data_IF_065098386840
#
_entry.id   IF_065098386840
#
_cell.length_a   1.000
_cell.length_b   1.000
_cell.length_c   1.000
_cell.angle_alpha   90.00
_cell.angle_beta   90.00
_cell.angle_gamma   90.00
#
_symmetry.space_group_name_H-M   'P 1'
#
loop_
_entity.id
_entity.type
_entity.pdbx_description
1 polymer ?
#
# COMPACT_ATOMS: atom_id res chain seq x y z
N UNK A 1 22.75 -57.52 -13.68
CA UNK A 1 21.56 -56.78 -13.51
C UNK A 1 22.15 -55.47 -13.20
N UNK A 2 21.50 -54.11 -13.71
CA UNK A 2 22.10 -52.43 -13.02
C UNK A 2 20.16 -52.19 -13.13
N UNK A 3 20.35 -51.85 -11.23
CA UNK A 3 19.32 -51.09 -10.92
C UNK A 3 19.67 -49.66 -11.11
N UNK A 4 18.59 -49.34 -12.18
CA UNK A 4 18.16 -47.66 -12.40
C UNK A 4 17.73 -46.83 -11.19
N UNK A 5 17.99 -46.50 -10.26
CA UNK A 5 16.79 -45.58 -9.16
C UNK A 5 16.53 -44.34 -10.16
N UNK A 6 15.36 -44.13 -10.41
CA UNK A 6 14.86 -42.82 -10.66
C UNK A 6 14.43 -41.98 -9.58
N UNK A 7 15.70 -41.29 -9.43
CA UNK A 7 15.39 -39.79 -8.69
C UNK A 7 14.28 -39.47 -8.80
N UNK A 8 13.08 -39.54 -8.20
CA UNK A 8 11.44 -38.72 -8.63
C UNK A 8 12.00 -37.32 -7.85
N UNK A 9 12.49 -36.18 -8.59
CA UNK A 9 11.98 -35.09 -7.59
C UNK A 9 10.59 -34.48 -7.32
N UNK A 10 10.45 -34.79 -6.05
CA UNK A 10 9.04 -33.83 -5.68
C UNK A 10 9.53 -32.50 -5.94
N UNK A 11 8.44 -32.06 -6.81
CA UNK A 11 8.45 -30.38 -7.12
C UNK A 11 7.59 -29.92 -5.90
N UNK A 12 8.21 -29.48 -4.90
CA UNK A 12 7.14 -29.03 -3.83
C UNK A 12 6.59 -27.79 -4.72
N UNK A 13 5.14 -27.99 -5.00
CA UNK A 13 4.40 -26.73 -5.30
C UNK A 13 5.09 -25.37 -4.29
N UNK A 14 5.46 -24.42 -4.81
CA UNK A 14 5.29 -23.38 -3.63
C UNK A 14 4.07 -23.06 -3.40
N UNK A 15 4.20 -23.37 -2.08
CA UNK A 15 2.74 -23.05 -1.77
C UNK A 15 2.57 -21.12 -1.51
N UNK A 16 1.34 -20.35 -2.61
CA UNK A 16 1.80 -19.13 -2.01
C UNK A 16 1.17 -18.69 -0.66
N UNK A 17 1.83 -18.00 0.09
CA UNK A 17 1.59 -17.67 1.80
C UNK A 17 0.55 -16.91 2.18
N UNK A 18 -0.45 -17.73 2.11
CA UNK A 18 -1.66 -18.37 3.15
C UNK A 18 -1.60 -18.25 4.02
N UNK A 19 -1.70 -16.56 4.89
CA UNK A 19 -2.02 -16.54 6.55
C UNK A 19 -3.17 -16.05 7.12
N UNK A 20 -4.50 -16.09 5.87
CA UNK A 20 -5.77 -15.70 6.56
C UNK A 20 -5.75 -14.30 6.34
N UNK A 21 -5.05 -13.07 5.96
CA UNK A 21 -5.51 -11.99 6.12
C UNK A 21 -6.25 -11.60 5.52
N UNK A 22 -7.55 -11.04 5.53
CA UNK A 22 -8.77 -10.33 5.26
C UNK A 22 -8.57 -9.96 3.67
N UNK A 23 -9.35 -10.41 2.77
CA UNK A 23 -9.66 -9.86 1.13
C UNK A 23 -8.24 -10.31 0.33
N UNK A 24 -7.27 -10.90 0.77
CA UNK A 24 -5.78 -11.22 0.45
C UNK A 24 -5.82 -12.80 -0.87
N UNK A 25 -6.87 -13.19 -0.64
CA UNK A 25 -7.24 -14.17 -1.51
C UNK A 25 -7.63 -13.92 -2.89
N UNK A 26 -8.53 -13.14 -3.48
CA UNK A 26 -8.72 -12.17 -4.18
C UNK A 26 -8.09 -11.16 -4.51
N UNK A 27 -7.39 -10.65 -6.13
CA UNK A 27 -7.10 -9.42 -6.03
C UNK A 27 -7.60 -7.77 -5.28
N UNK A 28 -7.15 -7.22 -4.40
CA UNK A 28 -7.68 -6.32 -3.43
C UNK A 28 -8.57 -5.17 -4.61
N UNK A 29 -9.94 -4.90 -3.73
CA UNK A 29 -10.59 -3.99 -4.66
C UNK A 29 -10.18 -3.21 -3.32
N UNK A 30 -10.12 -2.07 -3.45
CA UNK A 30 -9.56 -1.02 -2.38
C UNK A 30 -9.64 0.77 -3.09
N UNK A 31 -9.25 1.25 -1.98
CA UNK A 31 -8.95 2.86 -2.43
C UNK A 31 -7.55 3.37 -1.67
N UNK A 32 -7.54 4.19 -1.79
CA UNK A 32 -5.85 4.57 -1.22
C UNK A 32 -6.02 5.96 -0.81
N UNK A 33 -5.36 6.41 0.30
CA UNK A 33 -5.26 7.90 0.09
C UNK A 33 -4.47 8.67 -0.66
N UNK A 34 -3.53 7.84 -1.35
CA UNK A 34 -2.15 8.78 -1.49
C UNK A 34 -2.58 9.79 -2.49
N UNK A 35 -2.95 9.63 -3.39
CA UNK A 35 -3.43 11.10 -4.19
C UNK A 35 -4.70 11.41 -3.79
N UNK A 36 -4.88 11.06 -2.79
CA UNK A 36 -6.80 11.98 -2.63
C UNK A 36 -6.37 12.96 -1.24
N UNK A 37 -5.46 12.26 0.04
CA UNK A 37 -5.01 12.53 0.96
C UNK A 37 -4.40 13.03 1.28
N UNK A 38 -3.07 13.10 0.06
CA UNK A 38 -1.40 12.87 0.97
C UNK A 38 -1.08 14.27 0.98
N UNK A 39 0.14 14.36 1.73
CA UNK A 39 0.83 15.33 1.74
C UNK A 39 0.79 16.59 0.76
N UNK A 40 0.12 17.94 1.35
CA UNK A 40 -0.12 18.51 0.14
C UNK A 40 -1.15 18.71 -1.12
N UNK A 41 -2.22 18.16 -0.43
CA UNK A 41 -3.73 18.28 -1.47
C UNK A 41 -4.54 19.04 -0.65
N UNK A 42 -4.48 20.17 -0.83
CA UNK A 42 -5.79 20.69 -0.64
C UNK A 42 -6.94 20.93 -0.79
N UNK A 43 -7.48 20.26 -0.15
CA UNK A 43 -9.46 20.01 -0.65
C UNK A 43 -10.77 20.84 0.13
N UNK A 44 -11.54 21.60 -0.55
CA UNK A 44 -12.30 22.23 0.35
C UNK A 44 -12.83 21.83 1.34
N UNK A 45 -13.23 20.51 1.77
CA UNK A 45 -13.76 19.60 2.57
C UNK A 45 -12.86 18.96 3.19
N UNK A 46 -11.83 18.33 3.25
CA UNK A 46 -10.70 18.00 3.90
C UNK A 46 -9.33 18.09 3.78
N UNK A 47 -9.05 18.85 4.45
CA UNK A 47 -7.95 19.96 4.96
C UNK A 47 -6.49 19.07 5.10
N UNK A 48 -6.78 17.69 5.18
CA UNK A 48 -5.59 16.77 5.75
C UNK A 48 -5.92 15.38 5.63
N UNK A 49 -4.88 14.40 5.49
CA UNK A 49 -5.00 13.40 6.05
C UNK A 49 -5.36 13.44 8.14
N UNK A 50 -6.33 13.80 8.65
CA UNK A 50 -6.53 13.59 9.53
C UNK A 50 -7.65 12.41 9.71
N UNK A 51 -7.94 12.15 11.44
CA UNK A 51 -9.12 11.30 11.77
C UNK A 51 -10.21 11.50 11.03
N UNK A 52 -10.50 13.22 10.83
CA UNK A 52 -12.09 12.99 10.90
C UNK A 52 -12.50 12.61 9.02
N UNK A 53 -10.88 13.04 8.23
CA UNK A 53 -11.32 13.10 6.49
C UNK A 53 -11.10 11.80 6.56
N UNK A 54 -10.34 10.91 6.71
CA UNK A 54 -10.44 9.34 6.80
C UNK A 54 -12.23 8.72 7.26
N UNK A 55 -12.53 8.96 8.27
CA UNK A 55 -13.92 8.76 8.48
C UNK A 55 -14.88 9.13 7.37
N UNK A 56 -14.73 10.37 7.07
CA UNK A 56 -15.56 10.99 5.84
C UNK A 56 -15.46 9.94 4.33
N UNK A 57 -14.05 9.35 4.23
CA UNK A 57 -14.12 8.94 2.85
C UNK A 57 -14.57 7.75 3.25
N UNK A 58 -14.41 7.09 4.18
CA UNK A 58 -14.80 5.60 4.72
C UNK A 58 -16.26 5.32 4.52
N UNK A 59 -16.58 6.63 5.06
CA UNK A 59 -18.50 6.74 4.68
C UNK A 59 -18.92 7.00 3.12
N UNK A 60 -18.08 7.13 2.65
CA UNK A 60 -18.45 7.91 1.25
C UNK A 60 -17.86 6.56 0.44
N UNK A 61 -17.58 5.18 0.54
CA UNK A 61 -17.19 3.64 -0.10
C UNK A 61 -19.02 3.55 -0.10
N UNK A 62 -20.05 3.95 1.02
CA UNK A 62 -21.71 3.60 0.69
C UNK A 62 -21.82 4.26 0.29
N UNK A 63 -21.85 5.80 0.02
CA UNK A 63 -22.03 6.54 -0.52
C UNK A 63 -22.36 6.65 -1.64
N UNK A 64 -21.21 6.42 -2.09
CA UNK A 64 -20.98 6.63 -4.29
C UNK A 64 -21.07 5.18 -4.33
N UNK A 65 -21.21 3.82 -4.15
CA UNK A 65 -22.05 2.88 -4.01
C UNK A 65 -20.20 1.38 -4.16
N UNK A 66 -19.20 2.63 -3.81
CA UNK A 66 -18.14 1.52 -4.18
C UNK A 66 -17.67 0.22 -3.49
N UNK A 67 -18.93 -0.05 -1.96
CA UNK A 67 -19.13 -0.69 -1.18
C UNK A 67 -20.05 -1.83 -2.48
N UNK A 68 -21.11 -1.28 -2.02
CA UNK A 68 -22.16 -2.26 -3.24
C UNK A 68 -21.32 -2.75 -4.70
N UNK A 69 -20.24 -2.42 -5.19
CA UNK A 69 -19.56 -2.73 -6.19
C UNK A 69 -18.36 -3.56 -6.00
N UNK A 70 -17.87 -4.40 -4.89
CA UNK A 70 -17.23 -5.18 -4.28
C UNK A 70 -16.45 -4.55 -3.52
N UNK A 71 -15.76 -2.95 -3.27
CA UNK A 71 -14.53 -2.95 -3.27
C UNK A 71 -14.85 -2.78 -1.13
N UNK A 72 -13.59 -3.10 -0.91
CA UNK A 72 -13.74 -3.61 0.52
C UNK A 72 -12.34 -3.20 1.57
N UNK A 73 -11.16 -2.73 0.39
CA UNK A 73 -10.50 -2.15 1.22
C UNK A 73 -10.10 -0.85 1.32
N UNK A 74 -9.87 -0.06 2.46
CA UNK A 74 -9.44 1.19 2.69
C UNK A 74 -8.06 1.50 3.14
N UNK A 75 -7.21 2.00 2.19
CA UNK A 75 -5.93 2.17 2.79
C UNK A 75 -5.32 3.89 2.77
N UNK A 76 -4.53 3.93 4.37
CA UNK A 76 -4.19 5.47 4.76
C UNK A 76 -2.86 5.05 4.35
N UNK A 77 -2.27 6.10 3.05
CA UNK A 77 -0.85 5.82 2.83
C UNK A 77 -0.06 6.89 3.00
N UNK A 78 1.12 7.46 3.12
CA UNK A 78 2.11 8.12 3.82
C UNK A 78 1.57 9.41 4.08
N UNK A 79 1.43 9.45 5.42
CA UNK A 79 0.68 10.53 6.13
C UNK A 79 0.18 10.91 7.79
N UNK A 80 0.50 9.50 8.17
CA UNK A 80 -0.15 9.23 9.59
C UNK A 80 1.14 9.56 10.38
N UNK A 81 2.08 9.50 10.52
CA UNK A 81 3.48 8.35 11.62
C UNK A 81 3.49 9.85 11.87
N UNK A 82 3.76 10.14 13.01
CA UNK A 82 4.20 11.01 13.92
C UNK A 82 5.54 11.37 14.53
N UNK A 83 6.03 10.22 14.93
CA UNK A 83 7.30 9.80 15.42
C UNK A 83 7.13 8.40 15.96
N UNK A 84 8.55 8.30 16.56
CA UNK A 84 8.84 7.27 17.33
C UNK A 84 8.90 7.36 19.31
N UNK A 85 8.62 6.60 20.26
CA UNK A 85 8.19 6.92 21.82
C UNK A 85 9.93 6.61 21.91
N UNK A 86 10.12 6.90 23.32
CA UNK A 86 11.60 6.26 23.68
C UNK A 86 11.52 4.72 24.02
N UNK A 87 10.81 3.76 23.30
CA UNK A 87 10.47 2.12 23.27
C UNK A 87 10.82 2.02 22.15
N UNK A 88 10.82 3.22 20.87
CA UNK A 88 11.14 2.74 19.72
C UNK A 88 9.99 2.54 18.89
N UNK A 89 8.32 2.40 19.51
CA UNK A 89 7.05 2.02 18.94
C UNK A 89 6.41 3.67 18.00
N UNK A 90 6.05 3.24 16.71
CA UNK A 90 5.55 4.32 16.22
C UNK A 90 4.32 5.06 16.58
N UNK A 91 4.27 6.30 16.92
CA UNK A 91 2.67 6.58 17.27
C UNK A 91 2.83 7.77 15.71
N UNK A 92 0.77 8.13 15.92
CA UNK A 92 0.20 9.12 14.65
C UNK A 92 0.51 9.87 15.39
N UNK A 93 0.52 11.03 14.36
CA UNK A 93 0.33 12.32 14.62
C UNK A 93 -0.59 12.92 15.22
N UNK A 94 -0.05 13.40 16.29
CA UNK A 94 -0.98 13.68 17.35
C UNK A 94 -2.27 14.75 17.20
N UNK A 95 -1.71 15.95 16.34
CA UNK A 95 -2.59 16.66 16.01
C UNK A 95 -3.64 16.34 14.44
N UNK A 96 -3.00 15.25 14.07
CA UNK A 96 -4.11 14.64 13.02
C UNK A 96 -4.84 13.55 13.76
N UNK A 97 -4.55 12.72 14.51
CA UNK A 97 -5.08 11.67 15.11
C UNK A 97 -4.88 12.04 16.85
N UNK A 98 -5.58 12.78 17.24
CA UNK A 98 -5.34 13.03 18.46
C UNK A 98 -6.36 11.79 19.36
N UNK A 99 -7.07 10.93 19.14
CA UNK A 99 -7.46 9.77 19.83
C UNK A 99 -6.52 8.69 19.35
N UNK A 100 -5.20 8.74 18.18
CA UNK A 100 -4.87 7.58 17.96
C UNK A 100 -5.21 6.94 16.62
N UNK A 101 -4.84 6.21 16.35
CA UNK A 101 -5.13 5.04 15.00
C UNK A 101 -6.01 4.23 15.14
N UNK A 102 -6.22 3.86 16.35
CA UNK A 102 -7.32 2.71 16.72
C UNK A 102 -8.67 2.77 16.43
N UNK A 103 -9.06 3.95 17.06
CA UNK A 103 -10.73 4.28 16.64
C UNK A 103 -10.96 4.93 15.13
N UNK A 104 -9.98 5.04 14.10
CA UNK A 104 -9.98 5.05 12.69
C UNK A 104 -10.57 3.73 11.99
N UNK A 105 -9.35 2.81 12.66
CA UNK A 105 -9.22 1.47 12.23
C UNK A 105 -10.39 0.53 12.77
N UNK A 106 -11.44 0.64 13.68
CA UNK A 106 -12.14 0.55 14.33
C UNK A 106 -13.26 1.02 13.43
N UNK A 107 -13.32 2.35 12.98
CA UNK A 107 -14.31 3.16 11.92
C UNK A 107 -14.38 2.12 11.02
N UNK A 108 -13.68 2.13 10.42
CA UNK A 108 -13.49 1.17 9.10
C UNK A 108 -13.84 0.08 9.16
N UNK A 109 -13.79 -0.78 10.34
CA UNK A 109 -14.41 -2.15 10.33
C UNK A 109 -15.83 -2.38 10.56
N UNK A 110 -16.10 -1.12 11.38
CA UNK A 110 -17.50 -0.94 11.54
C UNK A 110 -18.59 -0.80 10.52
N UNK A 111 -17.99 -0.28 9.59
CA UNK A 111 -18.02 0.06 8.40
C UNK A 111 -18.07 -1.07 7.17
N UNK A 112 -17.46 -2.13 7.71
CA UNK A 112 -17.25 -3.67 7.08
C UNK A 112 -16.23 -3.55 5.95
N UNK A 113 -15.34 -2.71 6.11
CA UNK A 113 -14.26 -2.63 5.36
C UNK A 113 -12.93 -2.83 6.47
N UNK A 114 -12.08 -3.51 5.54
CA UNK A 114 -10.54 -3.93 6.10
C UNK A 114 -10.30 -2.60 5.77
N UNK A 115 -8.72 -2.26 6.87
CA UNK A 115 -7.85 -0.82 6.49
C UNK A 115 -6.42 -1.59 6.90
N UNK A 116 -6.18 -0.82 5.52
CA UNK A 116 -4.35 -0.69 5.49
C UNK A 116 -3.82 0.59 5.91
N UNK A 117 -2.71 -0.01 6.41
CA UNK A 117 -1.43 1.36 6.73
C UNK A 117 -0.02 1.18 5.88
N UNK A 118 -0.03 2.66 5.82
CA UNK A 118 1.53 3.12 4.81
C UNK A 118 2.98 2.88 5.86
N UNK A 119 3.89 2.00 5.15
CA UNK A 119 4.84 2.60 6.05
C UNK A 119 6.02 2.05 5.20
N UNK A 120 7.83 2.44 5.89
CA UNK A 120 8.93 2.18 4.70
C UNK A 120 9.85 1.27 4.79
N UNK A 121 10.62 0.36 4.20
CA UNK A 121 11.43 -0.10 4.61
C UNK A 121 12.94 0.06 5.29
N UNK A 122 12.96 1.50 4.90
CA UNK A 122 14.08 2.33 5.20
C UNK A 122 13.71 3.18 6.65
N UNK A 123 15.30 4.02 6.63
CA UNK A 123 15.10 4.33 7.90
C UNK A 123 14.27 5.96 7.82
N UNK A 124 13.40 6.70 6.85
CA UNK A 124 12.38 7.56 6.29
C UNK A 124 11.31 6.87 5.41
N UNK A 125 10.28 7.43 5.38
CA UNK A 125 9.33 7.31 4.48
C UNK A 125 9.43 8.03 3.22
N UNK A 126 8.86 7.93 1.86
CA UNK A 126 9.56 8.46 0.93
C UNK A 126 9.11 9.72 0.72
N UNK A 127 7.99 10.30 1.41
CA UNK A 127 7.74 11.73 1.30
C UNK A 127 8.89 12.22 2.59
N UNK A 128 9.31 11.50 3.45
CA UNK A 128 10.65 12.06 4.09
C UNK A 128 10.05 12.48 5.35
N UNK A 129 10.94 12.88 6.53
CA UNK A 129 10.59 13.36 7.98
C UNK A 129 9.59 12.46 8.86
N UNK A 130 9.14 11.47 8.21
CA UNK A 130 8.73 10.34 9.05
C UNK A 130 9.39 9.24 8.96
N UNK A 131 9.12 8.76 10.29
CA UNK A 131 10.00 7.76 10.68
C UNK A 131 9.71 6.23 9.46
N UNK A 132 10.53 5.49 8.97
CA UNK A 132 10.36 4.50 8.08
C UNK A 132 10.13 3.41 9.46
N UNK A 133 10.41 1.66 9.09
CA UNK A 133 10.07 0.67 9.82
C UNK A 133 11.83 -0.20 10.27
N UNK A 134 12.80 0.53 9.66
CA UNK A 134 14.32 -0.02 9.73
C UNK A 134 14.89 -0.29 10.81
N UNK A 135 15.24 -1.67 11.55
CA UNK A 135 15.45 -1.54 12.57
C UNK A 135 14.46 -1.68 13.86
N UNK A 136 12.89 -1.58 13.31
CA UNK A 136 11.79 -1.69 13.97
C UNK A 136 10.59 -2.40 13.92
N UNK A 137 11.41 -3.70 12.80
CA UNK A 137 10.44 -4.45 12.67
C UNK A 137 9.13 -5.15 13.46
N UNK A 138 9.58 -5.45 14.69
CA UNK A 138 8.83 -5.78 15.65
C UNK A 138 7.82 -5.32 16.47
N UNK A 139 8.45 -3.91 16.48
CA UNK A 139 7.84 -2.67 17.24
C UNK A 139 6.60 -1.91 16.54
N UNK A 140 7.20 -2.19 15.05
CA UNK A 140 6.10 -1.65 13.78
C UNK A 140 5.15 -2.65 13.68
N UNK A 141 5.76 -4.02 13.51
CA UNK A 141 4.29 -4.89 13.57
C UNK A 141 3.43 -4.79 14.53
N UNK A 142 3.98 -5.00 15.79
CA UNK A 142 3.02 -4.98 17.33
C UNK A 142 1.77 -3.38 17.32
N UNK A 143 2.47 -2.86 16.80
CA UNK A 143 1.83 -1.48 16.68
C UNK A 143 0.19 -1.94 15.78
N UNK A 144 0.90 -2.19 14.38
CA UNK A 144 0.06 -2.20 13.66
C UNK A 144 -1.27 -3.30 13.79
N UNK A 145 -1.14 -4.15 14.71
CA UNK A 145 -1.21 -5.78 14.80
C UNK A 145 -2.35 -4.88 16.07
N UNK A 146 -1.67 -4.17 17.03
CA UNK A 146 -2.55 -3.58 18.33
C UNK A 146 -3.54 -2.61 17.81
N UNK A 147 -3.31 -2.02 16.65
CA UNK A 147 -4.63 -0.59 16.36
C UNK A 147 -5.25 -1.85 15.48
N UNK A 148 -5.13 -3.12 14.60
CA UNK A 148 -6.38 -3.66 14.11
C UNK A 148 -6.24 -3.47 12.78
N UNK A 149 -4.64 -3.28 12.22
CA UNK A 149 -4.74 -3.21 11.13
C UNK A 149 -4.78 -4.57 10.04
N UNK A 150 -5.00 -4.52 8.66
CA UNK A 150 -5.83 -5.84 8.30
C UNK A 150 -4.29 -5.55 6.90
N UNK A 151 -4.01 -4.89 6.59
CA UNK A 151 -2.97 -4.76 5.34
C UNK A 151 -1.88 -3.49 5.58
N UNK A 152 -0.29 -3.90 5.26
CA UNK A 152 0.73 -2.69 5.44
C UNK A 152 1.33 -2.75 3.69
N UNK A 153 1.30 -1.71 3.35
CA UNK A 153 2.08 -1.11 2.61
C UNK A 153 3.55 -0.93 2.83
N UNK A 154 4.47 -1.82 2.58
CA UNK A 154 5.94 -1.32 2.90
C UNK A 154 6.32 -0.83 1.52
N UNK A 155 7.07 0.49 1.56
CA UNK A 155 7.44 0.71 0.57
C UNK A 155 9.25 0.93 0.57
N UNK A 156 9.96 1.20 -0.51
CA UNK A 156 11.40 1.30 -0.62
C UNK A 156 12.10 2.46 -0.47
N UNK A 157 11.86 3.57 0.10
CA UNK A 157 12.94 4.58 0.06
C UNK A 157 13.78 4.42 1.13
N UNK A 158 14.85 5.45 1.40
CA UNK A 158 16.16 5.58 2.18
C UNK A 158 16.03 3.80 2.99
N UNK A 159 16.87 3.13 1.59
CA UNK A 159 16.95 1.65 2.04
C UNK A 159 18.67 1.49 2.27
N UNK A 160 19.18 2.39 1.91
CA UNK A 160 20.81 2.55 1.60
C UNK A 160 21.62 1.34 1.80
N UNK A 161 21.87 0.34 1.50
CA UNK A 161 22.51 -0.72 1.78
C UNK A 161 22.08 -2.28 1.97
N UNK A 162 20.47 -1.81 2.12
CA UNK A 162 19.57 -2.81 2.37
C UNK A 162 19.49 -4.03 0.78
N UNK A 163 19.40 -5.07 1.46
CA UNK A 163 18.26 -6.37 0.13
C UNK A 163 16.46 -6.23 0.73
N UNK A 164 16.33 -5.98 -0.55
CA UNK A 164 14.88 -6.27 -0.32
C UNK A 164 14.26 -7.25 0.44
N UNK A 165 14.62 -8.45 -0.17
CA UNK A 165 14.29 -10.03 0.07
C UNK A 165 14.34 -10.34 1.57
N UNK A 166 15.48 -9.42 2.23
CA UNK A 166 16.17 -9.93 3.58
C UNK A 166 14.87 -8.76 4.49
N UNK A 167 14.82 -7.48 3.99
CA UNK A 167 14.04 -6.35 4.32
C UNK A 167 12.44 -7.15 4.35
N UNK A 168 11.87 -7.44 3.62
CA UNK A 168 10.84 -7.43 3.22
C UNK A 168 10.07 -9.03 4.15
N UNK A 169 11.15 -9.79 3.69
CA UNK A 169 11.34 -10.74 5.26
C UNK A 169 11.46 -10.66 6.97
N UNK A 170 11.86 -9.83 6.66
CA UNK A 170 12.01 -9.19 8.53
C UNK A 170 10.38 -8.85 8.94
N UNK A 171 10.03 -8.22 8.02
CA UNK A 171 8.69 -7.34 8.10
C UNK A 171 7.82 -8.62 8.19
N UNK A 172 7.75 -9.31 7.40
CA UNK A 172 7.16 -10.66 6.96
C UNK A 172 7.04 -11.24 8.03
N UNK A 173 8.00 -11.59 8.89
CA UNK A 173 7.95 -12.59 10.33
C UNK A 173 7.93 -11.77 11.95
N UNK A 174 8.16 -10.53 11.56
CA UNK A 174 7.64 -9.74 12.30
C UNK A 174 6.02 -9.74 12.76
N UNK A 175 5.48 -9.55 11.78
CA UNK A 175 4.37 -9.28 11.42
C UNK A 175 3.38 -10.96 11.92
N UNK A 176 3.50 -12.08 11.20
CA UNK A 176 3.63 -12.98 11.91
C UNK A 176 3.70 -13.54 13.62
N UNK A 177 4.78 -12.94 13.86
CA UNK A 177 4.75 -12.90 15.12
C UNK A 177 3.87 -12.37 16.50
N UNK A 178 3.27 -11.75 15.88
CA UNK A 178 2.08 -10.44 16.53
C UNK A 178 0.74 -11.90 16.72
N UNK A 179 0.80 -13.12 15.78
CA UNK A 179 -0.69 -13.74 15.66
C UNK A 179 -2.10 -12.91 14.87
N UNK A 180 -1.95 -11.98 14.63
CA UNK A 180 -2.86 -11.13 13.64
C UNK A 180 -2.24 -11.39 11.76
N UNK A 181 -3.38 -11.90 11.58
CA UNK A 181 -3.21 -12.19 9.90
C UNK A 181 -3.63 -10.47 9.45
N UNK A 182 -2.42 -10.58 8.59
CA UNK A 182 -2.13 -8.99 7.92
C UNK A 182 -1.56 -9.44 6.96
N UNK A 183 -1.91 -8.81 5.57
CA UNK A 183 -1.19 -8.67 4.49
C UNK A 183 -0.24 -7.64 3.98
N UNK A 184 1.07 -8.18 3.64
CA UNK A 184 1.78 -7.29 3.34
C UNK A 184 2.35 -7.18 1.53
N UNK A 185 1.79 -5.54 1.54
CA UNK A 185 2.31 -5.33 0.08
C UNK A 185 3.66 -4.86 -0.31
N UNK A 186 4.58 -5.70 -0.81
CA UNK A 186 5.67 -5.39 -1.26
C UNK A 186 5.59 -3.85 -2.12
N UNK A 187 6.98 -2.81 -1.85
CA UNK A 187 6.97 -1.79 -2.69
C UNK A 187 8.06 -1.51 -3.13
N UNK A 188 8.85 -2.42 -3.91
CA UNK A 188 10.19 -2.33 -4.17
C UNK A 188 10.27 -1.39 -5.84
N UNK A 189 9.28 -1.41 -6.08
CA UNK A 189 8.56 -0.82 -7.49
C UNK A 189 9.21 -2.00 -8.89
N UNK A 190 9.30 -3.46 -8.60
CA UNK A 190 9.59 -4.12 -9.48
C UNK A 190 11.43 -4.22 -9.60
N UNK A 191 12.34 -3.79 -8.88
CA UNK A 191 13.57 -3.56 -9.49
C UNK A 191 14.20 -4.92 -9.28
N UNK A 192 13.93 -5.61 -8.09
CA UNK A 192 14.55 -6.85 -8.34
C UNK A 192 13.38 -8.09 -8.64
N UNK A 193 12.63 -7.87 -9.52
CA UNK A 193 11.85 -9.10 -9.69
C UNK A 193 11.20 -9.74 -8.80
N UNK A 194 9.95 -9.06 -7.83
CA UNK A 194 9.51 -9.71 -6.15
C UNK A 194 8.64 -10.70 -7.06
N UNK A 195 8.18 -10.70 -8.52
CA UNK A 195 7.32 -11.62 -8.36
C UNK A 195 8.11 -13.11 -8.58
N UNK A 196 9.49 -13.34 -8.69
CA UNK A 196 9.97 -14.41 -8.55
C UNK A 196 10.32 -14.93 -6.71
N UNK A 197 10.71 -14.09 -5.83
CA UNK A 197 10.89 -14.36 -5.05
C UNK A 197 10.02 -14.14 -3.40
N UNK A 198 9.13 -13.12 -3.89
CA UNK A 198 7.93 -12.71 -3.13
C UNK A 198 6.88 -13.40 -2.48
N UNK A 199 6.29 -14.84 -3.06
CA UNK A 199 5.84 -15.37 -2.30
C UNK A 199 5.31 -16.20 -1.01
N UNK A 200 6.38 -16.52 -0.84
CA UNK A 200 6.72 -17.22 0.77
C UNK A 200 6.65 -16.15 1.21
N UNK A 201 6.69 -14.55 1.48
CA UNK A 201 6.88 -13.64 2.25
C UNK A 201 5.82 -12.64 2.55
N UNK A 202 5.13 -12.38 1.21
CA UNK A 202 4.13 -11.47 1.27
C UNK A 202 2.62 -12.08 -0.20
N UNK A 203 1.96 -11.46 0.26
CA UNK A 203 0.39 -11.26 -0.55
C UNK A 203 0.38 -10.31 -1.86
N UNK A 204 0.73 -9.78 -2.05
CA UNK A 204 1.25 -8.63 -3.11
C UNK A 204 2.44 -7.97 -3.37
N UNK A 205 2.75 -7.23 -4.15
CA UNK A 205 3.99 -6.89 -4.65
C UNK A 205 3.89 -5.80 -5.91
N UNK A 206 4.41 -5.01 -5.73
CA UNK A 206 4.27 -3.61 -7.19
C UNK A 206 5.77 -4.14 -8.19
N UNK A 207 5.05 -4.37 -9.75
CA UNK A 207 5.64 -4.96 -10.61
C UNK A 207 6.28 -3.81 -10.70
N UNK A 208 6.07 -2.27 -10.65
CA UNK A 208 6.49 -1.26 -11.70
C UNK A 208 6.54 -0.04 -11.04
N UNK A 209 7.57 1.00 -11.50
CA UNK A 209 7.48 2.33 -10.92
C UNK A 209 6.12 2.82 -10.42
N UNK A 210 5.76 3.56 -9.80
CA UNK A 210 4.85 4.45 -9.87
C UNK A 210 3.49 4.83 -11.03
N UNK A 211 2.63 4.82 -11.11
CA UNK A 211 1.29 5.09 -12.16
C UNK A 211 1.29 6.47 -11.90
N UNK A 212 1.10 7.15 -13.20
CA UNK A 212 0.41 8.70 -13.19
C UNK A 212 -0.99 8.62 -13.75
N UNK A 213 -1.82 9.48 -13.46
CA UNK A 213 -3.13 9.40 -14.01
C UNK A 213 -2.89 9.90 -15.69
N UNK A 214 -2.27 9.31 -16.55
CA UNK A 214 -2.01 9.27 -18.13
C UNK A 214 -2.38 8.26 -18.34
N UNK A 215 -3.14 7.93 -19.46
CA UNK A 215 -3.21 7.19 -20.24
C UNK A 215 -1.82 6.58 -20.87
N UNK A 216 -0.77 7.06 -21.11
CA UNK A 216 0.88 6.53 -21.38
C UNK A 216 0.97 5.63 -19.96
N UNK A 217 1.18 6.21 -18.88
CA UNK A 217 1.36 5.69 -18.06
C UNK A 217 0.46 3.97 -17.82
N UNK A 218 -0.68 3.94 -17.73
CA UNK A 218 -1.40 2.92 -17.97
C UNK A 218 -1.18 1.95 -18.71
N UNK A 219 -0.64 2.66 -20.15
CA UNK A 219 -0.21 1.16 -21.10
C UNK A 219 1.15 0.93 -21.22
N UNK A 220 1.89 1.56 -20.13
CA UNK A 220 3.33 0.97 -19.86
C UNK A 220 3.34 0.22 -18.99
N UNK A 221 2.40 0.31 -17.92
CA UNK A 221 2.21 -0.55 -16.54
C UNK A 221 1.49 -2.01 -17.42
N UNK A 222 0.13 -2.07 -18.21
CA UNK A 222 0.05 -2.74 -18.63
C UNK A 222 0.88 -4.04 -20.08
N UNK A 223 2.07 -3.16 -20.10
CA UNK A 223 3.13 -3.63 -21.38
C UNK A 223 3.75 -4.58 -20.09
N UNK A 224 4.31 -3.60 -19.01
CA UNK A 224 5.32 -4.08 -18.05
C UNK A 224 4.74 -5.40 -17.57
N UNK A 225 3.63 -5.47 -17.21
CA UNK A 225 2.62 -6.71 -16.45
C UNK A 225 2.74 -7.56 -17.49
N UNK A 226 2.62 -7.81 -18.98
CA UNK A 226 3.14 -8.63 -20.27
C UNK A 226 4.43 -8.90 -20.03
N UNK A 227 5.25 -8.27 -19.37
CA UNK A 227 6.19 -9.01 -19.25
C UNK A 227 6.71 -10.06 -18.50
N UNK A 228 5.91 -10.20 -17.54
CA UNK A 228 6.23 -11.19 -16.03
C UNK A 228 5.46 -12.62 -16.98
N UNK A 229 6.77 -13.47 -16.77
CA UNK A 229 6.18 -14.57 -17.03
C UNK A 229 5.42 -15.60 -16.40
N UNK A 230 4.29 -16.23 -17.63
CA UNK A 230 3.43 -16.78 -16.94
C UNK A 230 3.19 -17.62 -15.57
N UNK A 231 4.17 -18.08 -15.39
CA UNK A 231 4.69 -19.15 -14.38
C UNK A 231 4.52 -18.19 -12.83
N UNK A 232 4.61 -16.91 -13.19
CA UNK A 232 4.27 -15.61 -12.07
C UNK A 232 3.17 -14.68 -12.38
N UNK A 233 2.17 -14.85 -13.04
CA UNK A 233 1.07 -14.30 -12.93
C UNK A 233 0.26 -14.91 -11.66
N UNK A 234 -0.52 -13.61 -11.14
CA UNK A 234 -0.98 -13.18 -10.01
C UNK A 234 -1.90 -14.78 -9.94
N UNK A 235 -1.92 -15.34 -8.75
CA UNK A 235 -2.62 -16.42 -8.03
C UNK A 235 -3.42 -16.33 -6.64
N UNK A 236 -3.92 -16.86 -6.24
CA UNK A 236 -4.91 -16.58 -4.37
C UNK A 236 -3.41 -16.63 -3.69
N UNK A 237 -3.46 -15.25 -3.33
CA UNK A 237 -2.41 -14.85 -1.94
C UNK A 237 -1.29 -14.68 -2.70
N UNK A 238 -1.10 -14.32 -3.81
CA UNK A 238 0.01 -14.17 -4.56
C UNK A 238 -0.23 -13.08 -6.06
N UNK A 239 -0.11 -11.77 -5.44
CA UNK A 239 -0.42 -11.17 -6.33
C UNK A 239 0.38 -9.90 -7.20
N UNK A 240 0.77 -9.55 -9.03
CA UNK A 240 1.46 -8.39 -8.93
C UNK A 240 0.39 -7.26 -8.67
N UNK A 241 1.22 -6.18 -8.28
CA UNK A 241 0.35 -4.86 -8.26
C UNK A 241 1.49 -4.12 -9.03
N UNK A 242 -0.03 -3.64 -10.08
CA UNK A 242 0.37 -2.81 -11.02
C UNK A 242 0.49 -1.28 -10.77
N UNK A 243 0.12 -0.86 -9.26
CA UNK A 243 -0.24 0.44 -8.83
C UNK A 243 -1.93 0.59 -8.98
N UNK A 244 -2.26 1.64 -8.75
CA UNK A 244 -3.42 2.44 -8.40
C UNK A 244 -3.62 2.77 -9.86
N UNK A 245 -5.18 3.11 -10.11
CA UNK A 245 -5.70 2.93 -11.38
C UNK A 245 -5.40 4.85 -11.83
N UNK A 246 -5.88 5.64 -10.85
CA UNK A 246 -5.72 6.97 -10.32
C UNK A 246 -6.54 7.55 -11.77
N UNK A 247 -7.67 6.91 -11.42
CA UNK A 247 -8.79 7.38 -12.71
C UNK A 247 -10.07 8.63 -12.19
N UNK A 248 -9.48 9.72 -12.54
CA UNK A 248 -10.19 10.82 -12.35
C UNK A 248 -9.01 12.03 -11.69
N UNK A 249 -7.96 11.60 -11.72
CA UNK A 249 -6.80 12.13 -10.64
C UNK A 249 -6.22 13.05 -12.20
N UNK A 250 -6.63 13.98 -12.02
CA UNK A 250 -6.74 15.44 -13.18
C UNK A 250 -5.20 16.31 -13.41
N UNK A 251 -4.72 16.45 -12.35
CA UNK A 251 -3.67 17.18 -11.34
C UNK A 251 -2.32 16.57 -11.88
N UNK A 252 -1.95 15.52 -11.75
CA UNK A 252 -1.05 14.89 -12.65
C UNK A 252 -0.38 15.09 -13.59
N UNK A 253 -1.40 15.07 -14.47
CA UNK A 253 -1.82 15.34 -16.26
C UNK A 253 -0.44 16.72 -16.40
N UNK A 254 -0.88 18.13 -15.38
CA UNK A 254 -0.50 18.91 -15.72
C UNK A 254 1.42 18.83 -15.02
N UNK A 255 1.43 18.06 -14.20
CA UNK A 255 3.33 18.27 -13.69
C UNK A 255 3.68 17.62 -15.04
N UNK A 256 3.21 17.04 -15.80
CA UNK A 256 4.14 16.40 -16.83
C UNK A 256 5.29 16.95 -17.89
N UNK A 257 4.67 18.60 -17.51
CA UNK A 257 5.46 19.80 -18.57
C UNK A 257 6.99 19.80 -17.60
N UNK A 258 7.54 18.94 -17.49
CA UNK A 258 9.07 18.93 -17.13
C UNK A 258 10.00 19.74 -16.17
N UNK A 259 8.91 19.99 -15.07
CA UNK A 259 9.66 20.13 -13.26
C UNK A 259 9.43 19.07 -12.85
N UNK A 260 10.68 18.31 -12.52
CA UNK A 260 10.11 17.12 -11.58
C UNK A 260 10.37 18.08 -10.30
N UNK A 261 9.24 17.66 -9.55
CA UNK A 261 9.18 18.25 -8.18
C UNK A 261 9.68 17.24 -7.06
N UNK A 262 10.47 16.93 -6.55
CA UNK A 262 10.39 15.57 -5.56
C UNK A 262 9.30 15.43 -4.60
N UNK A 263 8.86 16.36 -4.41
CA UNK A 263 7.62 16.98 -3.80
C UNK A 263 5.96 15.94 -4.35
N UNK A 264 5.68 15.13 -3.90
CA UNK A 264 4.08 15.00 -4.47
C UNK A 264 3.26 16.44 -4.10
N UNK A 265 2.87 17.42 -5.00
CA UNK A 265 1.98 18.39 -4.85
C UNK A 265 0.63 18.00 -5.27
N UNK A 266 -0.14 17.47 -4.75
CA UNK A 266 -1.19 17.29 -4.55
C UNK A 266 -1.83 18.34 -4.49
N UNK A 267 -3.03 18.70 -5.37
CA UNK A 267 -3.41 20.09 -4.83
C UNK A 267 -3.39 21.17 -5.07
N UNK A 268 -2.14 21.45 -5.74
CA UNK A 268 -1.75 22.70 -6.09
C UNK A 268 -2.44 23.08 -6.88
N UNK A 269 -3.78 24.27 -6.62
CA UNK A 269 -4.14 25.00 -7.47
C UNK A 269 -3.81 25.25 -9.08
N UNK A 270 -4.14 24.71 -10.34
CA UNK A 270 -4.30 25.40 -11.50
C UNK A 270 -5.92 26.22 -11.07
N UNK A 271 -5.07 27.35 -10.73
CA UNK A 271 -6.26 28.91 -10.87
C UNK A 271 -6.66 29.02 -12.15
N UNK A 272 -7.84 28.40 -12.65
CA UNK A 272 -8.47 28.63 -13.97
C UNK A 272 -9.82 29.16 -14.05
N UNK A 273 -10.43 28.04 -13.32
CA UNK A 273 -11.80 27.85 -13.61
C UNK A 273 -13.17 27.32 -12.84
N UNK A 274 -12.60 27.49 -11.05
CA UNK A 274 -13.66 27.43 -10.01
C UNK A 274 -14.13 26.47 -10.10
N UNK A 275 -13.66 25.08 -10.50
CA UNK A 275 -14.26 23.39 -10.27
C UNK A 275 -12.96 23.18 -9.76
N UNK A 276 -13.16 22.45 -8.60
CA UNK A 276 -12.05 21.85 -7.98
C UNK A 276 -12.78 20.43 -7.98
N UNK A 277 -12.75 19.23 -8.60
CA UNK A 277 -12.78 17.96 -8.74
C UNK A 277 -13.42 17.48 -6.89
N UNK A 278 -14.26 17.24 -6.59
CA UNK A 278 -14.51 16.35 -5.61
C UNK A 278 -13.17 14.84 -5.42
N UNK A 279 -12.78 14.54 -4.43
CA UNK A 279 -11.97 13.51 -4.11
C UNK A 279 -12.56 12.76 -4.43
N UNK A 280 -11.74 11.88 -5.93
CA UNK A 280 -12.44 10.80 -6.75
C UNK A 280 -12.01 10.08 -5.52
N UNK A 281 -13.33 9.15 -4.85
CA UNK A 281 -13.15 7.98 -4.40
C UNK A 281 -13.01 6.81 -5.57
N UNK A 282 -12.65 7.29 -6.86
CA UNK A 282 -12.61 6.32 -8.04
C UNK A 282 -11.07 5.02 -8.35
N UNK A 283 -10.44 6.49 -6.88
CA UNK A 283 -8.79 5.27 -7.21
C UNK A 283 -9.14 3.93 -6.72
N UNK A 284 -9.37 3.57 -7.10
CA UNK A 284 -9.42 2.01 -6.91
C UNK A 284 -8.22 1.12 -7.22
N UNK A 285 -7.90 0.04 -6.50
CA UNK A 285 -6.86 -0.77 -7.03
C UNK A 285 -7.34 -2.17 -7.96
N UNK A 286 -6.34 -2.27 -8.96
CA UNK A 286 -7.51 -3.38 -9.48
C UNK A 286 -6.44 -4.81 -9.19
#
# INVERSE_FOLDING_TARGET
MKSSATLGGLLTLAHAYENGAPNSKLPPLGWSSWVALGPGVEHPIFDYCDALSVKMAIDAFHEVGLYEAGYRHFHLDDCWAGGRNSTGFLFPEVDLFPDGLKPVVDYAHASNLTFGLYTCAGTQTCVGGRPGSKDHWTQDANAFAEWGVDWVKMDWCNTDGMEPKEAYANMSNAMNATGRSMHLNMCEWGRENPWEWGEPIAQSWRMSGDHTGRWASTKDLVRQSAKVPAQFSGRPWAWNDMDMLETGNYEQAAHANGKESNSPRWGSNAAGDGHQPSPSLSDAWL
#
